data_IF_594467971620
#
_entry.id   IF_594467971620
#
_cell.length_a   1.000
_cell.length_b   1.000
_cell.length_c   1.000
_cell.angle_alpha   90.00
_cell.angle_beta   90.00
_cell.angle_gamma   90.00
#
_symmetry.space_group_name_H-M   'P 1'
#
loop_
_entity.id
_entity.type
_entity.pdbx_description
1 polymer ?
#
# COMPACT_ATOMS: atom_id res chain seq x y z
N UNK A 1 -8.84 14.59 -14.41
CA UNK A 1 -8.28 14.10 -13.20
C UNK A 1 -7.64 12.67 -13.39
N UNK A 2 -6.85 12.45 -12.80
CA UNK A 2 -6.16 11.19 -12.93
C UNK A 2 -7.10 10.43 -12.02
N UNK A 3 -7.20 8.94 -12.69
CA UNK A 3 -8.24 8.11 -12.22
C UNK A 3 -7.18 7.44 -11.60
N UNK A 4 -7.05 7.37 -9.86
CA UNK A 4 -6.25 7.11 -9.49
C UNK A 4 -6.71 5.80 -8.41
N UNK A 5 -7.08 4.38 -8.77
CA UNK A 5 -7.44 3.18 -8.12
C UNK A 5 -6.51 2.76 -7.14
N UNK A 6 -6.83 2.49 -5.97
CA UNK A 6 -5.94 1.51 -5.39
C UNK A 6 -7.47 0.41 -4.75
N UNK A 7 -6.83 -0.40 -5.53
CA UNK A 7 -7.84 -1.92 -5.43
C UNK A 7 -7.45 -2.53 -4.03
N UNK A 8 -8.62 -2.91 -3.12
CA UNK A 8 -8.22 -3.76 -2.46
C UNK A 8 -9.14 -5.39 -2.57
N UNK A 9 -8.47 -6.18 -2.82
CA UNK A 9 -9.19 -7.62 -3.35
C UNK A 9 -9.13 -8.13 -2.36
N UNK A 10 -10.30 -8.69 -1.73
CA UNK A 10 -10.62 -9.64 -0.44
C UNK A 10 -10.99 -10.64 -1.21
N UNK A 11 -9.95 -12.28 -1.27
CA UNK A 11 -10.45 -13.07 -2.36
C UNK A 11 -11.31 -14.43 -1.97
N UNK A 12 -11.16 -14.06 -0.77
CA UNK A 12 -12.14 -15.47 -0.11
C UNK A 12 -12.34 -15.01 1.60
N UNK A 13 -13.77 -14.36 2.21
CA UNK A 13 -13.95 -14.30 3.04
C UNK A 13 -14.58 -15.86 3.69
N UNK A 14 -14.28 -17.32 2.69
CA UNK A 14 -14.97 -18.06 3.62
C UNK A 14 -14.25 -19.50 3.12
N UNK A 15 -12.69 -19.31 3.42
CA UNK A 15 -11.80 -20.11 3.93
C UNK A 15 -11.22 -20.20 5.41
N UNK A 16 -10.33 -21.87 5.16
CA UNK A 16 -10.61 -22.26 6.70
C UNK A 16 -10.28 -21.62 8.11
N UNK A 17 -10.30 -22.09 8.86
CA UNK A 17 -10.22 -21.57 10.07
C UNK A 17 -8.72 -20.98 10.28
N UNK A 18 -8.96 -19.75 10.29
CA UNK A 18 -7.63 -18.34 10.25
C UNK A 18 -6.58 -19.10 11.66
N UNK A 19 -6.08 -19.10 12.00
CA UNK A 19 -5.20 -18.95 13.07
C UNK A 19 -4.74 -17.63 13.58
N UNK A 20 -4.72 -16.63 12.96
CA UNK A 20 -5.39 -14.76 13.61
C UNK A 20 -6.47 -14.55 13.50
N UNK A 21 -7.34 -13.57 13.45
CA UNK A 21 -8.29 -12.67 13.15
C UNK A 21 -8.25 -11.64 12.10
N UNK A 22 -6.90 -11.67 11.69
CA UNK A 22 -6.18 -11.24 10.60
C UNK A 22 -5.42 -11.68 9.23
N UNK A 23 -5.82 -13.12 9.46
CA UNK A 23 -5.11 -13.71 8.10
C UNK A 23 -6.18 -14.06 7.07
N UNK A 24 -6.82 -12.81 6.46
CA UNK A 24 -7.68 -12.94 5.15
C UNK A 24 -6.65 -12.95 3.82
N UNK A 25 -7.82 -13.70 2.98
CA UNK A 25 -6.31 -13.93 1.77
C UNK A 25 -6.87 -12.20 0.88
N UNK A 26 -5.72 -11.71 0.39
CA UNK A 26 -6.28 -10.26 -0.29
C UNK A 26 -5.37 -10.26 -1.14
N UNK A 27 -5.31 -9.11 -1.59
CA UNK A 27 -4.79 -8.11 -2.81
C UNK A 27 -4.55 -6.66 -2.93
N UNK A 28 -3.57 -5.91 -3.52
CA UNK A 28 -3.44 -4.64 -3.25
C UNK A 28 -2.79 -4.35 -4.56
N UNK A 29 -3.91 -3.22 -5.67
CA UNK A 29 -3.38 -3.20 -6.78
C UNK A 29 -3.57 -1.73 -7.12
N UNK A 30 -2.48 -0.99 -7.29
CA UNK A 30 -2.94 0.54 -7.24
C UNK A 30 -2.49 0.64 -9.09
N UNK A 31 -3.81 0.86 -9.67
CA UNK A 31 -3.51 1.78 -11.01
C UNK A 31 -3.63 3.47 -11.04
N UNK A 32 -3.13 3.21 -11.86
CA UNK A 32 -3.20 5.16 -12.47
C UNK A 32 -3.78 4.92 -13.89
N UNK A 33 -4.98 5.76 -14.07
CA UNK A 33 -5.38 5.41 -15.72
C UNK A 33 -4.73 4.22 -16.87
N UNK A 34 -5.38 3.20 -16.06
CA UNK A 34 -5.49 1.87 -16.16
C UNK A 34 -4.34 1.50 -16.00
N UNK A 35 -2.96 1.57 -15.92
CA UNK A 35 -1.68 1.43 -15.80
C UNK A 35 -1.53 1.06 -14.35
N UNK A 36 -1.30 -0.36 -14.36
CA UNK A 36 -1.05 -1.15 -12.74
C UNK A 36 0.74 -0.98 -12.33
N UNK A 37 0.54 -0.24 -11.54
CA UNK A 37 1.74 0.34 -10.51
C UNK A 37 3.03 -0.86 -9.82
N UNK A 38 1.64 -1.45 -9.35
CA UNK A 38 2.44 -2.60 -8.18
C UNK A 38 1.97 -3.76 -9.06
N UNK A 39 2.54 -5.23 -8.80
CA UNK A 39 2.55 -6.59 -9.00
C UNK A 39 1.48 -6.96 -8.97
N UNK A 40 1.03 -7.47 -10.21
CA UNK A 40 -0.49 -8.02 -10.72
C UNK A 40 -1.18 -9.06 -9.98
N UNK A 41 -2.35 -9.06 -9.37
CA UNK A 41 -3.16 -9.83 -8.45
C UNK A 41 -3.11 -11.40 -9.33
N UNK A 42 -3.22 -11.51 -10.59
CA UNK A 42 -3.62 -12.87 -11.75
C UNK A 42 -1.94 -13.41 -12.03
N UNK A 43 -0.65 -13.00 -11.36
CA UNK A 43 0.44 -13.96 -11.05
C UNK A 43 0.24 -15.24 -10.83
N UNK A 44 0.05 -16.63 -11.54
CA UNK A 44 -0.15 -17.64 -10.81
C UNK A 44 0.94 -18.37 -10.19
N UNK A 45 1.88 -17.86 -9.89
CA UNK A 45 2.88 -17.76 -8.68
C UNK A 45 2.71 -16.98 -7.47
N UNK A 46 1.67 -15.66 -7.54
CA UNK A 46 1.70 -15.01 -6.64
C UNK A 46 0.90 -15.36 -5.67
N UNK A 47 1.37 -15.90 -4.40
CA UNK A 47 0.47 -16.79 -3.77
C UNK A 47 -0.44 -15.56 -2.41
N UNK A 48 -0.98 -14.76 -3.38
CA UNK A 48 -1.59 -13.44 -2.58
C UNK A 48 -0.50 -12.49 -1.63
N UNK A 49 -1.59 -11.61 -0.90
CA UNK A 49 -0.62 -10.77 -0.20
C UNK A 49 -1.45 -11.34 1.18
N UNK A 50 -1.11 -11.97 2.40
CA UNK A 50 -1.68 -12.47 3.60
C UNK A 50 -2.20 -11.54 3.67
N UNK A 51 -3.85 -10.94 4.49
CA UNK A 51 -4.20 -10.16 5.12
C UNK A 51 -3.53 -9.25 6.14
N UNK A 52 -3.24 -9.97 7.12
CA UNK A 52 -2.18 -9.39 7.81
C UNK A 52 -1.45 -8.26 7.29
N UNK A 53 -0.48 -9.05 6.40
CA UNK A 53 0.38 -7.57 4.99
C UNK A 53 -0.44 -6.36 4.74
N UNK A 54 -1.63 -6.90 4.09
CA UNK A 54 -2.62 -5.44 3.74
C UNK A 54 -2.68 -4.68 4.97
N UNK A 55 -3.02 -5.17 6.22
CA UNK A 55 -3.66 -3.86 7.61
C UNK A 55 -2.40 -3.19 8.15
N UNK A 56 -1.20 -4.32 8.13
CA UNK A 56 0.30 -3.85 8.33
C UNK A 56 0.77 -2.49 7.31
N UNK A 57 0.69 -3.22 6.04
CA UNK A 57 0.94 -2.08 5.06
C UNK A 57 -0.35 -0.50 4.87
N UNK A 58 -1.10 -0.87 5.21
CA UNK A 58 -2.53 0.44 5.32
C UNK A 58 -1.99 0.98 6.43
N UNK A 59 -1.80 0.14 7.59
CA UNK A 59 -1.26 1.22 8.65
C UNK A 59 -0.39 1.92 8.64
N UNK A 60 1.01 1.22 7.85
CA UNK A 60 2.17 1.83 7.82
C UNK A 60 1.79 3.24 6.81
N UNK A 61 1.24 2.75 5.89
CA UNK A 61 0.71 4.21 4.60
C UNK A 61 -0.14 4.95 5.69
N UNK A 62 -0.82 4.78 6.38
CA UNK A 62 -1.91 5.89 7.26
C UNK A 62 -0.74 6.58 7.98
N UNK A 63 0.18 6.04 8.65
CA UNK A 63 1.50 6.92 9.71
C UNK A 63 2.39 7.52 8.81
N UNK A 64 2.21 6.96 7.17
CA UNK A 64 2.92 8.27 6.01
C UNK A 64 2.30 9.62 6.07
N UNK A 65 1.04 9.55 5.85
CA UNK A 65 0.31 10.51 5.46
C UNK A 65 0.23 12.08 5.84
N UNK A 66 0.54 11.72 7.63
CA UNK A 66 1.33 13.51 7.99
C UNK A 66 2.76 13.85 7.76
N UNK A 67 3.52 12.72 7.09
CA UNK A 67 4.61 13.17 6.40
C UNK A 67 4.60 13.50 5.42
N UNK A 68 3.94 12.91 4.39
CA UNK A 68 3.15 13.31 2.62
C UNK A 68 2.88 14.86 2.76
N UNK A 69 1.60 15.01 3.49
CA UNK A 69 1.45 16.17 4.44
C UNK A 69 2.23 17.49 4.59
N UNK A 70 3.28 17.17 4.66
CA UNK A 70 4.72 17.98 5.07
C UNK A 70 5.69 17.97 4.56
N UNK A 71 5.53 17.41 3.07
CA UNK A 71 6.33 17.21 1.83
C UNK A 71 7.52 16.16 2.29
N UNK A 72 7.70 15.26 3.34
CA UNK A 72 8.22 14.47 3.52
C UNK A 72 8.23 13.29 2.47
N UNK A 73 9.96 12.41 2.36
CA UNK A 73 10.13 11.59 2.21
C UNK A 73 9.51 10.21 2.99
N UNK A 74 8.58 9.48 2.77
CA UNK A 74 8.51 8.27 3.28
C UNK A 74 8.57 6.91 2.77
N UNK A 75 9.28 5.75 3.45
CA UNK A 75 9.21 4.07 2.88
C UNK A 75 8.61 3.38 3.86
N UNK A 76 7.83 2.10 3.59
CA UNK A 76 6.96 1.11 4.17
C UNK A 76 7.74 0.25 3.75
N UNK A 77 8.26 -0.48 4.24
CA UNK A 77 8.26 -1.57 4.07
C UNK A 77 7.22 -2.93 4.47
N UNK A 78 7.14 -3.76 3.43
CA UNK A 78 6.22 -4.81 3.71
C UNK A 78 7.00 -6.17 4.90
N UNK A 79 5.97 -6.07 6.03
CA UNK A 79 6.72 -7.16 6.69
C UNK A 79 6.84 -8.52 6.07
N UNK A 80 8.09 -8.95 6.26
CA UNK A 80 8.18 -10.47 6.15
C UNK A 80 8.78 -10.66 4.23
N UNK A 81 8.87 -9.36 3.99
CA UNK A 81 9.40 -9.28 2.26
C UNK A 81 10.25 -8.23 2.43
N UNK A 82 10.80 -8.56 1.23
CA UNK A 82 11.94 -7.14 0.51
C UNK A 82 11.07 -6.23 0.16
N UNK A 83 10.06 -6.23 -0.11
CA UNK A 83 9.05 -5.02 -1.06
C UNK A 83 9.04 -3.70 -0.17
N UNK A 84 9.37 -2.85 -1.09
CA UNK A 84 9.54 -1.51 -0.80
C UNK A 84 7.91 -0.25 -1.11
N UNK A 85 7.19 0.04 -0.67
CA UNK A 85 6.29 1.34 -1.40
C UNK A 85 7.42 2.69 -0.65
N UNK A 86 7.74 3.38 -1.29
CA UNK A 86 8.53 4.62 -1.51
C UNK A 86 7.52 5.73 -2.13
N UNK A 87 7.37 6.75 -0.97
CA UNK A 87 6.79 8.16 -1.39
C UNK A 87 7.28 9.25 -1.39
N UNK A 88 8.15 9.86 -2.38
CA UNK A 88 8.82 11.00 -2.41
C UNK A 88 7.20 12.05 -3.04
N UNK A 89 7.67 13.37 -2.13
CA UNK A 89 6.77 14.56 -2.53
C UNK A 89 7.76 15.43 -3.03
N UNK A 90 6.70 16.02 -3.94
CA UNK A 90 7.65 17.23 -4.59
C UNK A 90 6.74 18.06 -5.33
N UNK A 91 6.21 19.23 -4.49
CA UNK A 91 5.77 20.11 -5.08
C UNK A 91 3.92 19.94 -4.78
N UNK A 92 3.34 20.02 -5.66
CA UNK A 92 1.83 19.16 -5.76
C UNK A 92 1.67 17.53 -5.98
N UNK A 93 2.73 17.01 -6.12
CA UNK A 93 2.71 15.90 -6.57
C UNK A 93 3.80 14.55 -5.19
N UNK A 94 3.20 13.61 -5.52
CA UNK A 94 4.06 12.51 -4.60
C UNK A 94 4.78 11.61 -5.73
N UNK A 95 5.57 10.96 -6.08
CA UNK A 95 6.48 10.05 -6.27
C UNK A 95 6.08 8.76 -5.99
N UNK A 96 5.78 8.06 -6.54
CA UNK A 96 5.27 6.76 -5.87
C UNK A 96 6.30 5.64 -6.48
N UNK A 97 6.68 4.73 -5.97
CA UNK A 97 7.56 3.87 -6.73
C UNK A 97 7.43 2.44 -5.67
N UNK A 98 7.30 1.35 -6.05
CA UNK A 98 6.81 0.23 -5.50
C UNK A 98 8.15 -0.82 -5.94
N UNK A 99 9.14 -1.22 -5.25
CA UNK A 99 10.04 -2.21 -5.77
C UNK A 99 10.74 -3.10 -4.84
N UNK A 100 11.26 -4.25 -4.69
CA UNK A 100 12.56 -5.50 -4.00
C UNK A 100 13.56 -4.57 -3.85
N UNK A 101 13.54 -4.15 -2.24
CA UNK A 101 15.01 -3.52 -2.11
C UNK A 101 16.09 -4.79 -2.09
N UNK A 102 17.71 -4.24 -1.90
CA UNK A 102 18.74 -5.20 -1.31
C UNK A 102 19.34 -5.89 -3.23
N UNK A 103 20.38 -6.34 -2.84
CA UNK A 103 21.13 -6.75 -3.67
C UNK A 103 20.97 -8.18 -3.69
N UNK A 104 21.25 -8.60 -5.31
CA UNK A 104 21.05 -10.71 -5.58
C UNK A 104 20.39 -10.92 -6.45
N UNK A 105 19.59 -12.17 -6.05
CA UNK A 105 18.73 -12.61 -6.69
C UNK A 105 17.82 -13.46 -6.03
N UNK A 106 16.45 -14.20 -6.36
CA UNK A 106 15.44 -14.51 -6.12
C UNK A 106 15.62 -15.75 -6.86
N UNK A 107 15.10 -17.14 -6.23
CA UNK A 107 14.88 -18.47 -7.05
C UNK A 107 13.60 -18.24 -7.64
N UNK A 108 13.20 -18.48 -8.64
CA UNK A 108 11.84 -18.54 -9.19
C UNK A 108 11.63 -20.07 -9.04
N UNK A 109 10.20 -20.86 -8.12
CA UNK A 109 10.18 -21.62 -8.32
C UNK A 109 9.37 -22.46 -9.13
N UNK A 110 8.68 -21.53 -10.42
CA UNK A 110 7.99 -21.58 -11.45
C UNK A 110 8.63 -21.82 -12.72
N UNK A 111 10.17 -21.33 -12.81
CA UNK A 111 10.95 -21.13 -13.66
C UNK A 111 12.17 -22.15 -13.50
N UNK A 112 12.54 -22.64 -12.18
CA UNK A 112 13.61 -22.98 -11.58
C UNK A 112 15.04 -22.39 -12.17
N UNK A 113 14.87 -21.06 -11.89
CA UNK A 113 15.92 -19.91 -12.23
C UNK A 113 15.92 -19.11 -11.21
N UNK A 114 17.21 -18.54 -10.95
CA UNK A 114 17.78 -17.50 -10.21
C UNK A 114 17.81 -16.11 -10.88
N UNK A 115 16.60 -15.45 -10.00
CA UNK A 115 16.53 -13.83 -11.36
C UNK A 115 16.71 -12.88 -10.36
N UNK A 116 17.80 -11.75 -10.98
CA UNK A 116 18.04 -10.69 -10.44
C UNK A 116 17.21 -9.71 -9.79
N UNK A 117 17.18 -9.34 -8.57
CA UNK A 117 16.71 -8.41 -8.14
C UNK A 117 15.88 -7.15 -8.90
N UNK A 118 17.38 -6.71 -10.16
CA UNK A 118 17.33 -5.13 -10.85
C UNK A 118 16.27 -5.78 -11.61
N UNK A 119 16.34 -6.84 -12.89
CA UNK A 119 15.76 -7.82 -13.50
C UNK A 119 14.10 -7.85 -12.84
N UNK A 120 13.72 -8.39 -12.06
CA UNK A 120 12.21 -8.26 -11.40
C UNK A 120 11.78 -7.12 -11.21
N UNK A 121 12.49 -5.58 -10.87
CA UNK A 121 11.94 -4.87 -10.39
C UNK A 121 11.59 -4.17 -11.84
N UNK A 122 12.15 -4.25 -12.93
CA UNK A 122 11.90 -3.92 -14.18
C UNK A 122 10.67 -4.26 -15.10
N UNK A 123 9.84 -5.21 -14.56
CA UNK A 123 8.60 -5.32 -14.50
C UNK A 123 7.19 -4.10 -14.00
N UNK A 124 7.77 -3.78 -13.33
CA UNK A 124 7.00 -2.70 -12.48
C UNK A 124 7.28 -1.55 -13.13
N UNK A 125 6.30 -0.61 -13.83
CA UNK A 125 6.35 0.73 -14.65
C UNK A 125 6.97 1.99 -13.78
N UNK A 126 6.92 1.74 -12.41
CA UNK A 126 7.43 3.21 -11.73
C UNK A 126 8.25 2.80 -10.96
N UNK A 127 9.56 1.42 -11.24
CA UNK A 127 10.47 1.19 -10.71
C UNK A 127 11.34 2.15 -11.00
N UNK A 128 11.97 2.70 -11.84
CA UNK A 128 13.08 3.34 -12.57
C UNK A 128 12.91 5.30 -11.35
N UNK A 129 12.07 5.70 -11.51
CA UNK A 129 11.69 7.42 -11.64
C UNK A 129 10.44 7.70 -10.45
N UNK A 130 9.78 6.34 -10.15
CA UNK A 130 8.81 6.38 -9.64
C UNK A 130 7.09 6.90 -10.51
N UNK A 131 6.09 7.03 -10.33
CA UNK A 131 4.80 7.17 -10.65
C UNK A 131 4.50 8.61 -10.06
N UNK A 132 4.20 9.41 -10.80
CA UNK A 132 3.91 11.21 -10.13
C UNK A 132 2.34 10.90 -9.59
N UNK A 133 1.75 11.28 -8.50
CA UNK A 133 0.40 10.88 -8.14
C UNK A 133 0.31 12.19 -8.11
N UNK A 134 -0.89 13.20 -7.76
CA UNK A 134 -1.19 14.13 -6.84
C UNK A 134 -1.19 13.49 -5.56
N UNK A 135 -0.41 14.49 -4.91
CA UNK A 135 -0.76 14.23 -3.36
C UNK A 135 -2.06 14.10 -2.33
N UNK A 136 -2.82 14.82 -2.89
CA UNK A 136 -4.17 15.04 -2.75
C UNK A 136 -4.60 13.77 -2.73
N UNK A 137 -4.68 13.49 -4.01
CA UNK A 137 -5.42 12.41 -4.62
C UNK A 137 -4.93 10.92 -3.96
N UNK A 138 -3.97 10.74 -3.50
CA UNK A 138 -3.15 9.67 -2.78
C UNK A 138 -3.03 9.16 -1.37
N UNK A 139 -3.47 10.77 -0.86
CA UNK A 139 -3.83 10.40 0.56
C UNK A 139 -5.19 10.22 0.61
N UNK A 140 -6.16 11.06 0.03
CA UNK A 140 -7.73 10.98 0.12
C UNK A 140 -7.75 9.35 -0.12
N UNK A 141 -7.45 8.15 -1.45
CA UNK A 141 -7.35 7.11 -1.56
C UNK A 141 -7.09 6.44 -0.48
N UNK A 142 -5.68 6.41 -0.20
CA UNK A 142 -5.00 5.73 1.71
C UNK A 142 -6.61 6.06 2.47
N UNK A 143 -6.49 6.87 2.79
CA UNK A 143 -8.06 6.98 3.74
C UNK A 143 -9.05 6.17 3.36
N UNK A 144 -9.38 6.48 2.34
CA UNK A 144 -10.75 5.91 1.47
C UNK A 144 -10.79 4.47 1.90
N UNK A 145 -9.45 3.82 1.33
CA UNK A 145 -9.43 2.35 2.03
C UNK A 145 -9.10 1.94 2.61
N UNK A 146 -8.44 2.37 4.05
CA UNK A 146 -8.59 2.29 5.32
C UNK A 146 -10.04 2.10 6.15
N UNK A 147 -11.05 3.08 5.90
CA UNK A 147 -12.11 3.11 5.95
C UNK A 147 -12.63 2.19 5.45
N UNK A 148 -12.87 1.66 4.35
CA UNK A 148 -13.37 0.24 3.76
C UNK A 148 -13.06 -0.92 4.37
N UNK A 149 -11.56 -0.84 4.63
CA UNK A 149 -11.39 -1.98 5.00
C UNK A 149 -11.36 -2.10 7.45
N UNK A 150 -11.66 -1.17 7.67
CA UNK A 150 -12.29 -1.28 9.20
C UNK A 150 -13.18 -1.20 8.99
N UNK A 151 -14.53 -0.83 8.21
CA UNK A 151 -15.79 -1.00 8.26
C UNK A 151 -16.01 -2.76 7.65
N UNK A 152 -15.07 -3.37 7.09
CA UNK A 152 -15.64 -3.99 6.41
C UNK A 152 -15.21 -5.70 7.33
N UNK A 153 -13.71 -5.21 7.58
CA UNK A 153 -12.64 -6.55 8.67
C UNK A 153 -12.99 -6.12 9.88
N UNK A 154 -12.52 -5.04 10.59
CA UNK A 154 -12.66 -4.09 12.25
C UNK A 154 -13.61 -5.11 12.98
N UNK A 155 -14.74 -5.51 12.39
CA UNK A 155 -15.71 -6.41 13.36
C UNK A 155 -15.76 -7.74 13.58
N UNK A 156 -14.94 -8.24 12.33
CA UNK A 156 -14.16 -9.89 12.94
C UNK A 156 -12.94 -10.03 13.47
N UNK A 157 -12.65 -8.76 13.51
CA UNK A 157 -11.17 -9.27 14.51
C UNK A 157 -11.07 -9.70 15.78
N UNK A 158 -10.63 -10.49 17.01
CA UNK A 158 -11.34 -10.88 18.07
C UNK A 158 -10.03 -9.60 18.52
N UNK A 159 -8.79 -9.35 18.63
CA UNK A 159 -8.26 -8.02 19.14
C UNK A 159 -8.18 -6.66 18.67
N UNK A 160 -9.09 -6.18 20.10
CA UNK A 160 -9.51 -4.80 19.74
C UNK A 160 -8.65 -3.76 19.66
N UNK A 161 -7.39 -4.12 20.48
CA UNK A 161 -6.76 -3.34 20.49
C UNK A 161 -5.71 -2.68 19.37
N UNK A 162 -5.64 -3.91 18.15
CA UNK A 162 -5.02 -3.64 16.43
C UNK A 162 -6.01 -2.32 16.13
N UNK A 163 -7.20 -3.05 15.96
CA UNK A 163 -8.62 -2.05 15.78
C UNK A 163 -8.17 -0.49 16.07
N UNK A 164 -8.17 -0.72 17.51
CA UNK A 164 -8.07 0.64 18.09
C UNK A 164 -7.17 1.30 17.89
N UNK A 165 -5.68 1.18 17.72
CA UNK A 165 -4.58 1.56 17.10
C UNK A 165 -4.67 2.21 15.80
N UNK A 166 -5.95 1.39 14.74
CA UNK A 166 -5.83 1.52 13.30
C UNK A 166 -6.59 2.31 13.08
N UNK A 167 -7.58 2.91 14.12
CA UNK A 167 -8.40 3.96 14.10
C UNK A 167 -7.78 5.00 14.69
N UNK A 168 -6.79 5.22 15.65
CA UNK A 168 -5.97 6.42 16.01
C UNK A 168 -5.22 6.88 14.34
N UNK A 169 -4.60 5.77 13.82
CA UNK A 169 -3.68 5.99 13.05
C UNK A 169 -4.74 6.93 11.92
N UNK A 170 -6.11 6.29 11.54
CA UNK A 170 -6.67 6.91 10.77
C UNK A 170 -7.22 8.18 11.18
N UNK A 171 -7.60 8.61 12.09
CA UNK A 171 -7.90 9.89 12.91
C UNK A 171 -6.82 10.90 12.51
N UNK A 172 -5.46 10.49 13.40
CA UNK A 172 -3.99 11.38 12.51
C UNK A 172 -4.17 11.96 11.25
N UNK A 173 -4.16 10.57 10.20
CA UNK A 173 -4.82 10.76 8.83
C UNK A 173 -5.25 11.83 8.39
N UNK A 174 -6.21 11.76 8.99
CA UNK A 174 -7.49 12.60 8.35
C UNK A 174 -7.14 14.46 9.12
N UNK A 175 -6.52 14.15 10.58
CA UNK A 175 -6.45 15.37 11.23
C UNK A 175 -5.07 16.21 10.04
N UNK A 176 -4.14 15.43 10.13
CA UNK A 176 -2.88 15.98 9.32
C UNK A 176 -3.82 16.55 7.47
N UNK A 177 -4.67 15.55 6.99
CA UNK A 177 -5.21 16.05 5.51
C UNK A 177 -5.77 17.47 5.52
N UNK A 178 -6.90 17.84 6.76
CA UNK A 178 -7.61 18.67 6.70
C UNK A 178 -6.56 19.75 6.95
N UNK A 179 -5.46 20.02 7.68
CA UNK A 179 -4.55 20.51 8.24
C UNK A 179 -3.84 21.04 6.71
N UNK A 180 -2.99 20.24 5.86
CA UNK A 180 -2.70 20.06 4.60
C UNK A 180 -3.77 21.38 3.44
N UNK A 181 -5.10 21.05 3.68
CA UNK A 181 -5.80 21.45 2.54
C UNK A 181 -5.85 22.90 3.39
N UNK A 182 -5.91 23.33 4.46
CA UNK A 182 -6.19 24.64 5.04
C UNK A 182 -4.91 25.49 4.47
N UNK A 183 -3.85 24.90 4.76
CA UNK A 183 -2.87 25.48 4.48
C UNK A 183 -2.44 25.85 2.81
N UNK A 184 -3.02 24.82 1.94
CA UNK A 184 -3.07 25.07 0.46
C UNK A 184 -3.98 26.05 0.23
N UNK A 185 -5.01 26.61 0.86
CA UNK A 185 -5.95 27.14 0.38
C UNK A 185 -5.79 28.48 0.93
N UNK A 186 -4.69 28.73 1.93
CA UNK A 186 -3.93 30.14 2.24
C UNK A 186 -2.93 30.89 1.76
N UNK A 187 -2.22 29.98 0.71
CA UNK A 187 -1.42 30.40 -0.21
C UNK A 187 -1.50 30.84 -1.81
#
# INVERSE_FOLDING_TARGET
>A
MSDIKINFCIDNSDSDSFESGWDIEGGLSITINGLILTKRMDDPNDDGFRGDFVFFNLKGWLHSVPKLCFGERCEVELIDSQEIFLFAPKDDFTYFKYFIGGMGSVFDVGTGKSIRIEEINKRYPNHEDGTPIKTEELVLEIIRLSELFIESLGPKIEDKSDVISFKQALDDAWEAYESYVKRSTQN
#
